data_IF_347711371727
#
_entry.id   IF_347711371727
#
_cell.length_a   1.000
_cell.length_b   1.000
_cell.length_c   1.000
_cell.angle_alpha   90.00
_cell.angle_beta   90.00
_cell.angle_gamma   90.00
#
_symmetry.space_group_name_H-M   'P 1'
#
loop_
_entity.id
_entity.type
_entity.pdbx_description
1 polymer ?
#
# COMPACT_ATOMS: atom_id res chain seq x y z
N UNK A 1 -7.19 -14.30 47.03
CA UNK A 1 -8.03 -13.40 46.92
C UNK A 1 -7.13 -13.13 45.46
N UNK A 2 -7.67 -12.89 44.25
CA UNK A 2 -6.66 -12.40 43.19
C UNK A 2 -7.33 -10.99 42.59
N UNK A 3 -6.10 -9.91 43.05
CA UNK A 3 -6.55 -8.58 42.99
C UNK A 3 -6.45 -8.44 41.18
N UNK A 4 -7.71 -8.40 40.59
CA UNK A 4 -7.52 -7.77 38.84
C UNK A 4 -7.42 -6.47 39.56
N UNK A 5 -5.67 -6.09 38.56
CA UNK A 5 -5.61 -5.17 38.32
C UNK A 5 -6.37 -4.11 37.00
N UNK A 6 -6.98 -3.14 37.18
CA UNK A 6 -7.57 -2.44 36.36
C UNK A 6 -7.14 -2.03 35.25
N UNK A 7 -7.09 -2.74 33.88
CA UNK A 7 -6.81 -1.99 32.59
C UNK A 7 -6.15 -0.61 32.55
N UNK A 8 -5.06 0.00 32.37
CA UNK A 8 -4.73 1.76 32.56
C UNK A 8 -5.80 1.82 31.27
N UNK A 9 -6.88 2.94 31.38
CA UNK A 9 -7.63 3.83 30.67
C UNK A 9 -6.71 4.26 29.78
N UNK A 10 -6.62 3.45 28.37
CA UNK A 10 -6.17 3.86 26.97
C UNK A 10 -5.53 5.47 27.55
N UNK A 11 -4.66 6.48 26.85
CA UNK A 11 -4.37 7.42 26.63
C UNK A 11 -5.32 8.12 25.67
N UNK A 12 -6.41 9.17 25.92
CA UNK A 12 -6.73 9.68 25.11
C UNK A 12 -6.40 10.57 24.41
N UNK A 13 -5.22 10.85 24.02
CA UNK A 13 -4.26 11.76 23.25
C UNK A 13 -3.65 10.08 22.14
N UNK A 14 -3.81 9.02 22.20
CA UNK A 14 -3.22 7.74 21.26
C UNK A 14 -4.26 8.04 20.22
N UNK A 15 -5.81 8.69 20.40
CA UNK A 15 -6.39 8.35 18.88
C UNK A 15 -6.88 9.53 18.18
N UNK A 16 -6.17 10.58 18.17
CA UNK A 16 -6.53 11.75 17.71
C UNK A 16 -5.89 11.76 16.28
N UNK A 17 -5.00 10.63 15.85
CA UNK A 17 -4.47 10.30 14.88
C UNK A 17 -4.67 9.04 14.13
N UNK A 18 -6.27 8.29 14.73
CA UNK A 18 -6.78 6.83 14.41
C UNK A 18 -7.50 7.04 12.81
N UNK A 19 -6.79 6.72 11.82
CA UNK A 19 -7.76 7.48 10.52
C UNK A 19 -9.50 7.10 10.57
N UNK A 20 -9.80 8.37 10.17
CA UNK A 20 -11.25 7.74 10.35
C UNK A 20 -11.44 7.27 9.45
N UNK A 21 -12.61 6.13 9.37
CA UNK A 21 -13.10 5.52 8.55
C UNK A 21 -13.90 6.13 7.19
N UNK A 22 -14.43 7.40 7.39
CA UNK A 22 -14.70 7.69 6.28
C UNK A 22 -13.28 8.34 5.24
N UNK A 23 -11.96 8.97 5.55
CA UNK A 23 -10.91 9.60 4.80
C UNK A 23 -10.08 8.14 4.64
N UNK A 24 -10.18 7.18 5.16
CA UNK A 24 -9.43 5.86 4.65
C UNK A 24 -8.81 5.59 2.96
N UNK A 25 -10.16 5.97 2.37
CA UNK A 25 -10.09 5.59 1.11
C UNK A 25 -8.51 6.69 0.71
N UNK A 26 -8.74 7.89 0.52
CA UNK A 26 -8.14 9.01 0.73
C UNK A 26 -6.49 8.88 0.99
N UNK A 27 -6.47 8.43 2.00
CA UNK A 27 -5.23 8.34 2.90
C UNK A 27 -4.63 7.15 2.48
N UNK A 28 -5.31 5.88 1.70
CA UNK A 28 -4.15 4.77 0.89
C UNK A 28 -3.82 5.30 -0.52
N UNK A 29 -5.00 5.96 -0.83
CA UNK A 29 -4.39 6.66 -2.20
C UNK A 29 -3.21 7.35 -2.18
N UNK A 30 -3.09 8.12 -1.42
CA UNK A 30 -1.91 9.15 -1.17
C UNK A 30 -1.01 7.92 -0.58
N UNK A 31 -0.61 7.33 -0.23
CA UNK A 31 0.20 6.17 0.61
C UNK A 31 0.95 5.45 -0.49
N UNK A 32 0.00 5.45 -1.72
CA UNK A 32 0.09 3.94 -2.86
C UNK A 32 0.59 4.97 -3.65
N UNK A 33 0.50 6.46 -4.15
CA UNK A 33 1.17 7.31 -4.49
C UNK A 33 2.61 7.87 -4.09
N UNK A 34 2.83 7.38 -3.06
CA UNK A 34 4.25 7.99 -2.37
C UNK A 34 5.00 6.41 -2.51
N UNK A 35 4.62 5.26 -2.52
CA UNK A 35 4.96 4.02 -2.94
C UNK A 35 5.49 4.21 -4.78
N UNK A 36 4.70 4.70 -5.26
CA UNK A 36 4.64 4.61 -6.71
C UNK A 36 6.28 5.35 -6.93
N UNK A 37 5.91 6.51 -6.05
CA UNK A 37 6.84 7.74 -6.40
C UNK A 37 8.62 6.95 -5.67
N UNK A 38 8.43 6.56 -4.89
CA UNK A 38 9.40 5.65 -4.40
C UNK A 38 10.06 4.41 -4.86
N UNK A 39 9.54 4.34 -6.28
CA UNK A 39 9.69 2.41 -6.43
C UNK A 39 11.04 1.76 -6.68
N UNK A 40 11.85 2.62 -6.54
CA UNK A 40 13.26 2.04 -6.24
C UNK A 40 13.48 1.41 -5.03
N UNK A 41 12.96 1.68 -3.78
CA UNK A 41 13.50 1.42 -2.73
C UNK A 41 12.44 0.36 -2.31
N UNK A 42 11.17 -0.12 -3.12
CA UNK A 42 10.20 -0.91 -2.80
C UNK A 42 9.89 -2.37 -4.04
N UNK A 43 9.72 -3.50 -3.57
CA UNK A 43 9.99 -4.62 -4.29
C UNK A 43 8.18 -4.63 -4.71
N UNK A 44 8.58 -5.04 -6.55
CA UNK A 44 7.87 -4.66 -7.35
C UNK A 44 6.19 -5.67 -6.88
N UNK A 45 6.09 -6.40 -6.18
CA UNK A 45 5.25 -7.01 -5.43
C UNK A 45 4.17 -5.70 -4.79
N UNK A 46 4.83 -5.00 -4.23
CA UNK A 46 4.68 -3.39 -3.47
C UNK A 46 4.13 -2.41 -4.55
N UNK A 47 4.86 -2.29 -5.54
CA UNK A 47 4.14 -1.29 -6.49
C UNK A 47 3.39 -2.49 -7.18
N UNK A 48 2.87 -3.06 -7.58
CA UNK A 48 1.76 -4.01 -8.30
C UNK A 48 0.99 -3.57 -7.12
N UNK A 49 0.56 -3.75 -6.04
CA UNK A 49 -0.12 -3.97 -4.81
C UNK A 49 -0.75 -2.01 -4.77
N UNK A 50 0.20 -0.94 -4.85
CA UNK A 50 0.03 0.25 -5.06
C UNK A 50 -0.98 0.85 -6.22
N UNK A 51 -0.32 0.65 -7.00
CA UNK A 51 -1.02 0.79 -8.48
C UNK A 51 -2.40 0.08 -8.44
N UNK A 52 -2.67 -0.89 -7.91
CA UNK A 52 -4.45 -1.70 -7.95
C UNK A 52 -4.95 -0.89 -6.92
N UNK A 53 -4.55 -0.44 -5.66
CA UNK A 53 -5.60 0.88 -4.90
C UNK A 53 -5.18 1.85 -5.54
N UNK A 54 -4.60 2.96 -6.38
CA UNK A 54 -4.96 3.80 -6.89
C UNK A 54 -5.98 3.85 -8.60
N UNK A 55 -5.55 2.24 -9.21
CA UNK A 55 -6.48 2.62 -9.76
C UNK A 55 -7.78 2.03 -9.39
N UNK A 56 -8.47 1.32 -7.76
CA UNK A 56 -9.77 1.16 -7.77
C UNK A 56 -10.22 2.27 -6.74
N UNK A 57 -9.27 3.47 -6.61
CA UNK A 57 -9.69 4.69 -5.62
C UNK A 57 -9.43 6.44 -6.43
N UNK A 58 -8.38 6.07 -7.21
CA UNK A 58 -8.38 7.17 -8.33
C UNK A 58 -9.41 8.00 -8.37
N UNK A 59 -9.76 9.39 -8.28
CA UNK A 59 -11.06 10.09 -8.95
C UNK A 59 -10.21 10.21 -10.48
N UNK A 60 -9.24 10.18 -10.79
CA UNK A 60 -8.62 10.42 -12.28
C UNK A 60 -8.20 8.99 -13.14
N UNK A 61 -9.39 9.06 -14.08
CA UNK A 61 -9.54 7.60 -14.76
C UNK A 61 -7.98 7.35 -15.86
N UNK A 62 -7.48 8.30 -15.86
CA UNK A 62 -6.16 8.14 -16.11
C UNK A 62 -4.89 8.17 -15.62
N UNK A 63 -4.71 8.52 -14.56
CA UNK A 63 -4.12 7.78 -13.32
C UNK A 63 -4.25 6.54 -13.57
N UNK A 64 -5.04 5.76 -13.08
CA UNK A 64 -5.67 4.67 -12.85
C UNK A 64 -5.22 3.78 -14.29
N UNK A 65 -5.10 4.16 -15.10
CA UNK A 65 -4.86 3.40 -16.39
C UNK A 65 -3.49 3.28 -16.13
N UNK A 66 -2.89 4.26 -16.12
CA UNK A 66 -1.20 4.35 -15.97
C UNK A 66 -0.47 3.41 -15.03
N UNK A 67 -1.18 3.11 -13.75
CA UNK A 67 -0.76 2.39 -12.60
C UNK A 67 -1.10 1.25 -12.85
N UNK A 68 -2.17 0.27 -13.64
CA UNK A 68 -2.76 -0.89 -14.30
C UNK A 68 -1.20 -1.05 -15.42
N UNK A 69 -1.05 -0.16 -16.10
CA UNK A 69 0.35 -0.14 -17.33
C UNK A 69 1.55 -0.63 -16.86
N UNK A 70 1.78 -0.20 -15.85
CA UNK A 70 3.12 -0.34 -15.02
C UNK A 70 3.36 -1.66 -13.94
N UNK A 71 2.22 -2.18 -13.61
CA UNK A 71 1.96 -2.93 -13.12
C UNK A 71 1.63 -4.32 -13.77
N UNK A 72 1.01 -4.05 -15.26
CA UNK A 72 1.62 -5.08 -16.33
C UNK A 72 2.79 -4.95 -16.62
N UNK A 73 3.87 -4.04 -16.89
CA UNK A 73 5.13 -4.17 -17.33
C UNK A 73 5.79 -5.04 -15.67
N UNK A 74 5.91 -4.29 -14.86
CA UNK A 74 6.61 -5.20 -13.86
C UNK A 74 5.96 -6.78 -13.68
N UNK A 75 4.76 -7.27 -13.92
CA UNK A 75 4.48 -8.62 -13.68
C UNK A 75 4.94 -9.17 -15.22
N UNK A 76 5.21 -8.68 -15.98
CA UNK A 76 5.42 -9.14 -17.45
C UNK A 76 7.30 -9.32 -17.52
N UNK A 77 7.76 -8.17 -16.72
CA UNK A 77 9.23 -8.58 -16.32
C UNK A 77 9.61 -9.52 -15.42
N UNK A 78 8.82 -9.63 -14.07
CA UNK A 78 8.64 -10.94 -13.28
C UNK A 78 8.73 -12.20 -13.85
N UNK A 79 8.16 -12.34 -14.98
CA UNK A 79 7.98 -13.65 -15.40
C UNK A 79 9.29 -13.69 -16.22
N UNK A 80 9.81 -12.72 -17.30
CA UNK A 80 10.89 -13.18 -17.57
C UNK A 80 12.10 -13.10 -16.97
N UNK A 81 12.61 -13.31 -15.65
CA UNK A 81 13.78 -13.34 -15.18
C UNK A 81 13.61 -14.77 -15.67
N UNK A 82 15.41 -15.11 -16.48
CA UNK A 82 15.50 -16.17 -16.57
C UNK A 82 16.43 -16.89 -15.31
N UNK A 83 15.70 -18.45 -14.99
CA UNK A 83 16.80 -19.37 -14.74
C UNK A 83 18.18 -19.66 -14.82
N UNK A 84 18.70 -18.26 -14.30
CA UNK A 84 20.57 -17.94 -14.39
C UNK A 84 20.91 -19.25 -13.40
N UNK A 85 21.26 -20.64 -13.76
CA UNK A 85 22.30 -21.37 -12.40
C UNK A 85 21.92 -22.54 -12.60
N UNK A 86 21.81 -23.27 -13.81
CA UNK A 86 22.50 -24.85 -13.74
C UNK A 86 23.75 -25.20 -14.54
N UNK A 87 25.13 -24.93 -13.76
CA UNK A 87 26.28 -24.72 -14.35
C UNK A 87 27.27 -25.45 -12.87
#
# INVERSE_FOLDING_TARGET
MNAMMPIPAADPRADANAPNPADWPAQRLTEARSIVADFVHHPDSLIVLACRAIAAHSPDPREGREALALAGLLICLSIRKPKGGAA
#
